data_IF_259289210428
#
_entry.id   IF_259289210428
#
_cell.length_a   1.000
_cell.length_b   1.000
_cell.length_c   1.000
_cell.angle_alpha   90.00
_cell.angle_beta   90.00
_cell.angle_gamma   90.00
#
_symmetry.space_group_name_H-M   'P 1'
#
loop_
_entity.id
_entity.type
_entity.pdbx_description
1 polymer ?
#
# COMPACT_ATOMS: atom_id res chain seq x y z
N UNK A 1 10.52 5.78 28.14
CA UNK A 1 10.57 4.88 26.94
C UNK A 1 11.97 5.84 26.18
N UNK A 2 12.93 4.88 25.60
CA UNK A 2 14.54 5.34 24.71
C UNK A 2 13.69 5.97 23.48
N UNK A 3 13.94 7.33 23.35
CA UNK A 3 13.45 8.40 21.89
C UNK A 3 14.85 7.58 20.79
N UNK A 4 14.99 6.49 20.96
CA UNK A 4 16.26 6.65 20.19
C UNK A 4 15.80 5.64 18.94
N UNK A 5 15.02 4.94 18.60
CA UNK A 5 14.61 3.86 17.48
C UNK A 5 13.26 4.39 16.89
N UNK A 6 12.88 5.68 16.86
CA UNK A 6 11.60 5.94 15.56
C UNK A 6 11.97 5.58 14.25
N UNK A 7 11.71 4.96 13.26
CA UNK A 7 11.94 4.76 12.03
C UNK A 7 11.82 6.43 11.06
N UNK A 8 12.93 6.82 10.38
CA UNK A 8 13.11 7.50 9.65
C UNK A 8 11.77 8.66 9.14
N UNK A 9 11.06 7.97 8.71
CA UNK A 9 9.85 8.34 8.28
C UNK A 9 8.72 8.92 8.92
N UNK A 10 9.09 8.02 10.55
CA UNK A 10 8.18 9.47 11.25
C UNK A 10 9.16 10.16 11.72
N UNK A 11 10.27 10.28 11.80
CA UNK A 11 11.15 11.37 12.84
C UNK A 11 10.89 12.77 11.76
N UNK A 12 11.04 12.27 10.51
CA UNK A 12 10.41 13.43 9.46
C UNK A 12 9.46 13.75 9.28
N UNK A 13 8.30 13.83 9.38
CA UNK A 13 6.76 14.05 9.49
C UNK A 13 6.88 14.62 10.82
N UNK A 14 7.18 14.12 12.17
CA UNK A 14 7.13 15.26 13.61
C UNK A 14 7.77 15.95 13.60
N UNK A 15 8.91 16.01 13.01
CA UNK A 15 9.78 16.94 13.08
C UNK A 15 8.99 18.53 12.28
N UNK A 16 8.03 18.41 11.55
CA UNK A 16 7.58 19.67 10.85
C UNK A 16 5.99 20.10 11.64
N UNK A 17 7.06 21.23 12.40
CA UNK A 17 6.02 21.72 13.35
C UNK A 17 4.60 22.76 12.44
N UNK A 18 4.88 22.92 11.30
CA UNK A 18 3.95 23.36 10.37
C UNK A 18 2.78 23.25 10.17
N UNK A 19 1.84 24.40 10.03
CA UNK A 19 0.18 24.00 9.88
C UNK A 19 0.19 23.41 8.30
N UNK A 20 -0.51 22.50 8.39
CA UNK A 20 -1.09 21.76 6.77
C UNK A 20 -1.17 22.68 5.79
N UNK A 21 -0.66 22.68 4.94
CA UNK A 21 -1.02 23.63 3.57
C UNK A 21 -2.16 23.59 3.25
N UNK A 22 -2.54 24.68 2.63
CA UNK A 22 -3.96 24.77 1.90
C UNK A 22 -3.81 24.56 0.95
N UNK A 23 -4.22 23.42 0.01
CA UNK A 23 -4.36 23.01 -1.62
C UNK A 23 -5.47 23.10 -2.06
N UNK A 24 -5.25 23.51 -3.69
CA UNK A 24 -6.12 23.98 -4.49
C UNK A 24 -6.21 22.55 -5.51
N UNK A 25 -7.16 22.76 -5.93
CA UNK A 25 -8.09 21.71 -6.84
C UNK A 25 -8.02 22.23 -8.28
N UNK A 26 -6.57 22.01 -8.77
CA UNK A 26 -6.51 21.93 -10.30
C UNK A 26 -7.56 21.30 -10.98
N UNK A 27 -8.27 21.44 -12.26
CA UNK A 27 -8.98 20.68 -13.37
C UNK A 27 -8.90 21.32 -14.07
N UNK A 28 -9.78 20.11 -15.44
CA UNK A 28 -9.21 20.62 -16.90
C UNK A 28 -9.82 22.01 -17.16
N UNK A 29 -10.83 22.67 -16.52
CA UNK A 29 -11.43 24.18 -16.85
C UNK A 29 -9.93 25.16 -16.38
N UNK A 30 -8.87 24.80 -15.36
CA UNK A 30 -7.71 25.22 -15.01
C UNK A 30 -6.58 25.41 -16.38
N UNK A 31 -6.72 24.78 -17.33
CA UNK A 31 -5.48 23.86 -18.40
C UNK A 31 -5.85 25.25 -19.99
N UNK A 32 -5.25 25.70 -20.77
CA UNK A 32 -5.35 26.42 -21.60
C UNK A 32 -4.71 25.29 -22.74
N UNK A 33 -6.27 24.76 -23.41
CA UNK A 33 -6.06 23.95 -24.22
C UNK A 33 -6.36 24.70 -25.71
N UNK A 34 -5.95 26.32 -25.58
CA UNK A 34 -5.86 26.53 -27.09
C UNK A 34 -7.53 26.43 -27.37
N UNK A 35 -8.33 27.71 -28.48
CA UNK A 35 -9.64 28.03 -28.80
C UNK A 35 -10.31 26.63 -30.15
N UNK A 36 -9.86 25.67 -29.68
CA UNK A 36 -10.04 24.11 -30.15
C UNK A 36 -10.97 23.42 -29.63
N UNK A 37 -11.01 23.18 -28.40
CA UNK A 37 -11.80 22.43 -27.50
C UNK A 37 -12.43 23.63 -26.77
N UNK A 38 -13.72 23.76 -27.36
CA UNK A 38 -15.31 24.13 -26.55
C UNK A 38 -15.75 22.52 -25.79
N UNK A 39 -14.47 22.13 -24.58
CA UNK A 39 -15.48 21.32 -23.82
C UNK A 39 -16.56 22.14 -23.35
N UNK A 40 -17.47 21.43 -23.57
CA UNK A 40 -19.27 21.56 -22.91
C UNK A 40 -19.00 21.32 -21.28
N UNK A 41 -18.73 22.48 -20.80
CA UNK A 41 -19.15 22.94 -19.60
C UNK A 41 -19.40 21.37 -18.42
N UNK A 42 -18.78 20.11 -18.04
CA UNK A 42 -19.17 19.47 -17.57
C UNK A 42 -19.64 19.99 -16.00
N UNK A 43 -20.88 20.54 -15.77
CA UNK A 43 -21.36 21.14 -14.55
C UNK A 43 -20.40 20.04 -13.29
N UNK A 44 -20.02 20.41 -12.88
CA UNK A 44 -19.64 19.52 -12.03
C UNK A 44 -20.51 20.87 -10.38
N UNK A 45 -21.73 20.39 -10.57
CA UNK A 45 -22.72 20.61 -10.10
C UNK A 45 -23.20 18.49 -9.09
N UNK A 46 -21.92 18.69 -8.49
CA UNK A 46 -22.32 17.47 -7.72
C UNK A 46 -22.45 18.30 -6.58
N UNK A 47 -23.54 18.56 -5.97
CA UNK A 47 -23.45 19.57 -4.15
C UNK A 47 -23.00 18.89 -3.39
N UNK A 48 -22.73 19.66 -2.57
CA UNK A 48 -22.45 19.62 -0.87
C UNK A 48 -22.29 18.47 -0.70
N UNK A 49 -24.07 17.91 -0.92
CA UNK A 49 -24.19 16.30 -0.53
C UNK A 49 -23.68 15.37 -1.16
N UNK A 50 -22.86 14.89 -1.70
CA UNK A 50 -21.92 14.01 -2.20
C UNK A 50 -20.45 13.44 -1.93
N UNK A 51 -20.18 14.37 -0.72
CA UNK A 51 -18.75 14.40 -0.32
C UNK A 51 -19.22 12.46 0.59
N UNK A 52 -20.04 12.74 1.08
CA UNK A 52 -20.31 11.12 1.88
C UNK A 52 -20.05 9.69 1.50
N UNK A 53 -20.05 9.78 0.22
CA UNK A 53 -20.59 8.72 -0.72
C UNK A 53 -19.04 9.16 -1.69
N UNK A 54 -18.10 10.49 -2.09
CA UNK A 54 -17.12 10.59 -2.96
C UNK A 54 -16.27 9.69 -2.46
N UNK A 55 -15.65 9.00 -3.23
CA UNK A 55 -14.04 8.56 -3.09
C UNK A 55 -13.24 9.16 -3.83
N UNK A 56 -12.15 9.64 -2.95
CA UNK A 56 -11.05 10.63 -4.01
C UNK A 56 -9.72 9.27 -3.97
N UNK A 57 -9.41 8.89 -5.26
CA UNK A 57 -8.42 7.81 -5.81
C UNK A 57 -6.97 8.95 -5.84
N UNK A 58 -6.24 9.10 -5.02
CA UNK A 58 -5.12 9.91 -4.68
C UNK A 58 -3.76 8.97 -5.29
N UNK A 59 -3.07 8.96 -6.41
CA UNK A 59 -2.62 8.31 -7.38
C UNK A 59 -2.56 7.50 -8.09
N UNK A 60 -3.22 8.00 -9.52
CA UNK A 60 -3.54 7.36 -10.83
C UNK A 60 -2.67 6.13 -11.63
N UNK A 61 -2.05 5.10 -10.62
CA UNK A 61 -1.35 4.62 -11.10
C UNK A 61 -1.84 2.90 -11.57
N UNK A 62 -1.03 1.82 -11.52
CA UNK A 62 -2.03 0.78 -12.15
C UNK A 62 -2.95 0.61 -10.68
N UNK A 63 -2.83 0.55 -9.75
CA UNK A 63 -3.54 0.22 -8.63
C UNK A 63 -4.71 1.06 -8.84
N UNK A 64 -4.39 2.50 -8.18
CA UNK A 64 -5.35 3.24 -8.34
C UNK A 64 -6.53 3.30 -10.01
N UNK A 65 -5.79 3.16 -10.63
CA UNK A 65 -6.69 2.46 -12.17
C UNK A 65 -7.74 1.37 -12.02
N UNK A 66 -6.80 0.34 -11.47
CA UNK A 66 -7.50 -0.80 -11.05
C UNK A 66 -8.76 -0.96 -10.00
N UNK A 67 -8.94 -0.05 -9.14
CA UNK A 67 -9.99 -0.02 -8.28
C UNK A 67 -11.10 1.32 -8.88
N UNK A 68 -10.32 2.46 -9.52
CA UNK A 68 -11.47 2.84 -9.86
C UNK A 68 -12.01 2.25 -10.80
N UNK A 69 -11.46 1.50 -11.51
CA UNK A 69 -11.94 0.86 -12.82
C UNK A 69 -13.26 -0.01 -12.35
N UNK A 70 -13.24 -1.21 -10.84
CA UNK A 70 -14.02 -1.65 -10.29
C UNK A 70 -14.77 -1.17 -9.46
N UNK A 71 -14.76 0.10 -8.43
CA UNK A 71 -15.93 0.51 -8.02
C UNK A 71 -16.61 1.15 -8.84
N UNK A 72 -16.37 2.00 -10.47
CA UNK A 72 -17.25 2.26 -11.14
C UNK A 72 -18.27 1.30 -11.75
N UNK A 73 -17.89 -0.16 -11.78
CA UNK A 73 -18.39 -1.42 -12.14
C UNK A 73 -19.69 -1.43 -11.22
N UNK A 74 -19.78 -1.13 -9.86
CA UNK A 74 -20.95 -1.44 -8.92
C UNK A 74 -22.46 -1.41 -9.77
N UNK A 75 -23.56 -2.11 -9.00
CA UNK A 75 -24.75 -1.25 -9.25
C UNK A 75 -25.24 0.19 -9.16
N UNK A 76 -24.58 0.53 -7.66
CA UNK A 76 -24.55 1.59 -7.82
C UNK A 76 -23.08 2.55 -7.14
N UNK A 77 -22.37 3.04 -8.29
CA UNK A 77 -21.05 3.07 -7.95
C UNK A 77 -20.87 4.44 -7.44
N UNK A 78 -20.19 4.21 -6.20
CA UNK A 78 -19.96 5.77 -5.50
C UNK A 78 -18.71 6.91 -6.44
N UNK A 79 -19.19 8.04 -6.59
CA UNK A 79 -18.82 9.30 -7.00
C UNK A 79 -17.37 8.95 -7.08
N UNK A 80 -16.50 9.17 -8.01
CA UNK A 80 -15.28 9.04 -7.97
C UNK A 80 -14.26 10.33 -8.73
N UNK A 81 -13.51 10.71 -7.44
CA UNK A 81 -12.37 11.97 -8.31
C UNK A 81 -11.21 11.24 -8.25
N UNK A 82 -10.73 11.33 -9.41
CA UNK A 82 -9.50 10.92 -9.49
C UNK A 82 -8.04 11.89 -9.28
N UNK A 83 -7.42 11.65 -8.54
CA UNK A 83 -6.27 13.00 -8.06
C UNK A 83 -5.00 12.29 -8.80
N UNK A 84 -4.24 13.11 -9.17
CA UNK A 84 -3.35 13.08 -10.20
C UNK A 84 -2.00 13.69 -9.68
N UNK A 85 -0.88 13.67 -9.88
CA UNK A 85 0.76 14.15 -9.19
C UNK A 85 0.85 15.45 -10.20
N UNK A 86 0.67 16.12 -11.12
CA UNK A 86 1.41 16.57 -11.94
C UNK A 86 0.40 17.14 -13.02
N UNK A 87 0.42 18.45 -13.59
CA UNK A 87 -0.37 19.47 -14.66
C UNK A 87 -0.71 18.45 -16.23
N UNK A 88 0.77 18.08 -16.47
CA UNK A 88 0.40 17.29 -17.59
C UNK A 88 -0.70 16.27 -18.23
N UNK A 89 -0.99 15.40 -16.54
CA UNK A 89 -1.77 14.20 -16.67
C UNK A 89 -3.16 14.73 -16.82
N UNK A 90 -3.81 16.21 -16.24
CA UNK A 90 -4.95 16.75 -16.53
C UNK A 90 -4.77 16.86 -18.16
N UNK A 91 -3.97 17.36 -19.12
CA UNK A 91 -4.06 17.23 -20.38
C UNK A 91 -3.98 16.23 -20.94
N UNK A 92 -3.80 15.04 -21.21
CA UNK A 92 -3.48 14.16 -21.04
C UNK A 92 -4.64 13.42 -21.00
N UNK A 93 -5.49 13.63 -19.84
CA UNK A 93 -7.25 13.27 -19.59
C UNK A 93 -8.22 13.40 -21.02
N UNK A 94 -7.82 14.63 -20.53
CA UNK A 94 -8.74 15.59 -21.66
C UNK A 94 -8.50 14.85 -22.98
N UNK A 95 -7.63 14.88 -23.54
CA UNK A 95 -7.02 14.14 -24.94
C UNK A 95 -7.85 12.70 -25.10
N UNK A 96 -7.22 12.22 -24.24
CA UNK A 96 -7.59 10.81 -24.08
C UNK A 96 -8.96 10.36 -23.71
N UNK A 97 -9.30 8.78 -23.99
CA UNK A 97 -10.78 8.11 -23.41
C UNK A 97 -10.90 7.59 -21.95
N UNK A 98 -10.75 8.56 -21.13
CA UNK A 98 -10.55 8.07 -19.74
C UNK A 98 -9.58 6.44 -19.23
N UNK A 99 -9.98 6.14 -18.14
CA UNK A 99 -9.15 5.27 -17.97
C UNK A 99 -9.19 3.86 -18.89
N UNK A 100 -8.10 3.37 -19.12
CA UNK A 100 -8.66 1.99 -19.95
C UNK A 100 -7.58 0.87 -19.13
N UNK A 101 -9.06 -0.01 -18.89
CA UNK A 101 -8.48 -1.63 -17.84
C UNK A 101 -8.88 -2.33 -19.70
N UNK A 102 -7.55 -3.24 -19.54
CA UNK A 102 -7.35 -4.30 -20.84
C UNK A 102 -7.60 -5.50 -19.80
N UNK A 103 -8.67 -6.61 -20.08
CA UNK A 103 -8.64 -8.09 -19.18
C UNK A 103 -8.84 -8.82 -20.32
N UNK A 104 -8.16 -10.35 -20.46
CA UNK A 104 -8.59 -11.22 -21.45
C UNK A 104 -8.92 -10.45 -23.02
N UNK A 105 -8.02 -9.61 -22.96
CA UNK A 105 -7.87 -9.07 -24.45
C UNK A 105 -9.31 -7.85 -24.98
N UNK A 106 -9.89 -7.72 -24.02
CA UNK A 106 -10.95 -7.05 -23.80
C UNK A 106 -10.82 -5.75 -23.02
N UNK A 107 -10.53 -4.35 -24.09
CA UNK A 107 -10.41 -3.46 -23.39
C UNK A 107 -11.22 -2.53 -22.75
N UNK A 108 -11.54 -1.98 -21.64
CA UNK A 108 -13.10 -1.65 -20.62
C UNK A 108 -12.88 -0.05 -20.87
N UNK A 109 -13.03 1.04 -21.52
CA UNK A 109 -12.78 2.46 -20.86
C UNK A 109 -13.92 2.88 -20.51
N UNK A 110 -13.32 4.01 -19.20
CA UNK A 110 -14.24 5.08 -18.32
C UNK A 110 -13.65 6.05 -17.98
N UNK A 111 -14.39 7.24 -18.75
CA UNK A 111 -14.12 8.25 -18.55
C UNK A 111 -15.31 9.59 -17.54
N UNK A 112 -16.27 8.75 -16.67
CA UNK A 112 -17.12 9.13 -16.21
C UNK A 112 -16.61 9.05 -14.68
N UNK A 113 -15.51 9.68 -14.48
CA UNK A 113 -14.61 10.10 -13.26
C UNK A 113 -14.27 11.70 -13.28
N UNK A 114 -14.56 12.14 -11.90
CA UNK A 114 -14.07 13.93 -12.00
C UNK A 114 -12.49 13.35 -11.82
N UNK A 115 -11.61 14.57 -12.54
CA UNK A 115 -10.25 14.46 -12.55
C UNK A 115 -9.69 15.99 -11.64
N UNK A 116 -8.45 15.78 -10.80
CA UNK A 116 -7.75 16.78 -10.11
C UNK A 116 -6.55 17.07 -10.12
N UNK A 117 -5.83 18.04 -9.74
CA UNK A 117 -4.53 18.17 -9.08
C UNK A 117 -4.32 18.53 -8.12
N UNK A 118 -4.14 18.27 -7.30
CA UNK A 118 -3.63 19.06 -5.66
C UNK A 118 -2.21 19.53 -5.25
N UNK A 119 -2.62 20.59 -5.55
CA UNK A 119 -1.05 21.81 -5.40
C UNK A 119 -1.25 23.25 -4.16
N UNK A 120 -0.09 23.43 -3.82
CA UNK A 120 0.24 24.56 -3.05
C UNK A 120 -0.63 25.67 -3.89
N UNK A 121 0.04 25.80 -5.33
CA UNK A 121 -0.46 27.19 -5.95
C UNK A 121 -1.88 26.98 -6.47
N UNK A 122 -2.46 28.47 -6.55
CA UNK A 122 -3.80 28.39 -7.14
C UNK A 122 -3.33 28.05 -8.36
N UNK A 123 -4.87 28.09 -9.20
CA UNK A 123 -4.77 28.05 -10.95
C UNK A 123 -4.48 30.07 -11.20
N UNK A 124 -4.13 29.83 -12.08
CA UNK A 124 -3.80 31.44 -12.56
C UNK A 124 -5.15 31.71 -13.89
N UNK A 125 -5.60 30.92 -14.05
CA UNK A 125 -6.86 30.68 -15.39
C UNK A 125 -8.54 29.66 -15.10
N UNK A 126 -9.10 29.56 -15.02
CA UNK A 126 -10.36 29.36 -14.70
C UNK A 126 -10.63 29.60 -13.17
N UNK A 127 -11.79 28.58 -12.44
CA UNK A 127 -11.91 28.39 -11.13
C UNK A 127 -11.32 28.14 -10.33
N UNK A 128 -11.13 29.06 -9.09
CA UNK A 128 -9.87 28.62 -7.92
C UNK A 128 -10.80 28.40 -7.13
N UNK A 129 -10.53 27.40 -7.15
CA UNK A 129 -11.55 26.22 -5.38
C UNK A 129 -9.76 25.26 -4.90
N UNK A 130 -10.32 25.20 -3.59
CA UNK A 130 -10.00 24.51 -2.34
C UNK A 130 -9.79 23.36 -2.55
N UNK A 131 -9.48 21.92 -2.06
CA UNK A 131 -9.28 20.59 -2.33
C UNK A 131 -11.07 20.47 -1.52
N UNK A 132 -11.84 19.89 -1.90
CA UNK A 132 -13.26 19.48 -1.52
C UNK A 132 -13.88 20.68 -1.19
N UNK A 133 -13.78 22.00 -1.75
CA UNK A 133 -14.20 23.49 -1.38
C UNK A 133 -14.39 23.22 0.04
N UNK A 134 -13.07 23.18 0.46
CA UNK A 134 -12.26 23.47 1.75
C UNK A 134 -13.06 22.88 2.61
N UNK A 135 -14.12 21.81 2.63
CA UNK A 135 -14.23 20.41 3.16
C UNK A 135 -13.43 19.53 3.72
N UNK A 136 -14.14 18.56 4.54
CA UNK A 136 -13.29 17.24 5.13
C UNK A 136 -13.53 16.31 3.78
N UNK A 137 -12.43 16.08 3.95
CA UNK A 137 -12.39 14.33 2.70
C UNK A 137 -13.31 13.09 3.83
N UNK A 138 -14.36 12.94 3.37
CA UNK A 138 -14.64 11.44 3.91
C UNK A 138 -13.85 10.32 3.95
N UNK A 139 -13.24 10.01 2.25
CA UNK A 139 -13.07 8.46 1.84
C UNK A 139 -11.75 8.81 0.75
N UNK A 140 -10.84 8.62 1.60
CA UNK A 140 -9.66 9.08 0.79
C UNK A 140 -8.85 7.83 0.63
N UNK A 141 -8.55 7.62 -0.57
CA UNK A 141 -7.63 6.17 -1.51
C UNK A 141 -7.00 6.39 -1.55
N UNK A 142 -5.47 6.08 -1.31
CA UNK A 142 -4.16 6.32 -1.23
C UNK A 142 -3.29 5.15 -2.47
N UNK A 143 -3.14 5.48 -3.22
CA UNK A 143 -2.52 4.19 -3.89
C UNK A 143 -1.32 4.96 -4.75
N UNK A 144 -0.53 5.71 -4.23
CA UNK A 144 0.60 6.27 -4.83
C UNK A 144 1.97 5.25 -4.00
N UNK A 145 3.05 5.61 -4.25
CA UNK A 145 4.43 4.36 -3.75
C UNK A 145 4.28 4.64 -2.15
N UNK A 146 4.44 3.37 -1.37
CA UNK A 146 4.54 3.56 -0.39
C UNK A 146 5.45 4.07 0.85
N UNK A 147 6.72 4.83 -0.31
CA UNK A 147 7.28 6.13 0.31
C UNK A 147 6.93 7.10 0.53
N UNK A 148 5.81 7.24 -0.45
CA UNK A 148 4.87 8.52 -0.82
C UNK A 148 4.01 8.69 0.16
N UNK A 149 3.34 7.59 0.62
CA UNK A 149 1.81 7.34 1.15
C UNK A 149 1.61 8.62 2.51
N UNK A 150 2.67 8.01 3.56
CA UNK A 150 2.55 8.81 4.71
C UNK A 150 2.82 10.60 4.14
N UNK A 151 3.80 11.05 3.51
CA UNK A 151 3.91 11.98 3.38
C UNK A 151 2.78 12.90 2.56
N UNK A 152 1.84 12.48 1.75
CA UNK A 152 0.62 12.66 0.82
C UNK A 152 -0.41 12.67 2.27
N UNK A 153 -0.91 11.70 3.05
CA UNK A 153 -1.66 11.57 3.98
C UNK A 153 -1.54 13.18 5.08
N UNK A 154 0.21 13.13 5.34
CA UNK A 154 0.09 14.04 6.37
C UNK A 154 0.09 15.33 5.85
N UNK A 155 0.55 15.95 4.55
CA UNK A 155 -0.27 16.96 3.44
C UNK A 155 -1.27 17.20 3.57
N UNK A 156 -2.48 16.07 3.57
CA UNK A 156 -3.67 16.21 3.43
C UNK A 156 -4.50 16.29 4.95
N UNK A 157 -3.70 16.20 6.13
CA UNK A 157 -4.15 16.42 7.42
C UNK A 157 -5.14 17.37 7.55
N UNK A 158 -5.15 18.66 7.30
CA UNK A 158 -5.91 19.53 7.39
C UNK A 158 -7.43 19.27 6.24
N UNK A 159 -7.38 18.71 5.73
CA UNK A 159 -8.44 18.20 4.86
C UNK A 159 -9.45 16.66 5.70
N UNK A 160 -8.12 16.54 6.78
CA UNK A 160 -9.19 14.83 7.50
C UNK A 160 -9.56 15.50 9.14
N UNK A 161 -10.21 14.25 9.61
CA UNK A 161 -10.73 14.66 10.81
C UNK A 161 -11.49 13.47 11.10
N UNK A 162 -11.75 12.92 12.44
CA UNK A 162 -12.76 12.24 13.31
C UNK A 162 -13.75 11.10 12.17
N UNK A 163 -14.15 11.93 11.27
CA UNK A 163 -15.07 11.25 10.41
C UNK A 163 -14.57 11.10 9.06
N UNK A 164 -13.12 11.22 8.98
CA UNK A 164 -12.89 11.02 7.77
C UNK A 164 -12.07 9.37 7.50
N UNK A 165 -11.46 8.34 6.58
CA UNK A 165 -11.58 7.32 6.49
C UNK A 165 -10.44 7.30 5.06
N UNK A 166 -8.79 7.17 5.71
CA UNK A 166 -7.83 6.73 4.58
C UNK A 166 -7.86 5.40 4.22
N UNK A 167 -7.91 4.98 3.22
CA UNK A 167 -7.41 3.73 2.62
C UNK A 167 -6.05 3.72 2.26
N UNK A 168 -5.07 3.30 2.32
CA UNK A 168 -3.67 2.80 1.65
C UNK A 168 -3.43 1.27 1.07
N UNK A 169 -3.25 1.72 -0.05
CA UNK A 169 -3.03 0.29 -1.39
C UNK A 169 -1.61 0.45 -1.73
N UNK A 170 -0.92 0.22 -0.53
CA UNK A 170 0.82 -0.34 -1.07
C UNK A 170 0.92 -1.49 -0.61
N UNK A 171 2.27 -1.84 -1.34
CA UNK A 171 2.70 -3.06 -0.98
C UNK A 171 3.61 -2.84 0.50
N UNK A 172 3.86 -4.22 1.42
CA UNK A 172 4.91 -3.83 2.08
C UNK A 172 4.06 -3.71 3.07
N UNK A 173 4.27 -3.35 4.75
CA UNK A 173 3.07 -3.35 6.05
C UNK A 173 3.31 -1.89 6.22
N UNK A 174 1.75 -1.51 6.11
CA UNK A 174 1.23 -0.36 6.52
C UNK A 174 1.87 0.52 8.02
N UNK A 175 2.62 1.65 7.59
CA UNK A 175 3.38 2.26 8.62
C UNK A 175 2.70 2.76 9.73
N UNK A 176 1.34 2.21 9.85
CA UNK A 176 0.41 2.94 10.63
C UNK A 176 0.48 1.86 12.03
N UNK A 177 1.48 0.61 11.82
CA UNK A 177 0.76 -0.45 12.28
C UNK A 177 1.45 -0.06 13.90
N UNK A 178 1.38 -0.20 15.70
CA UNK A 178 1.64 -0.15 16.51
C UNK A 178 2.93 -0.73 16.33
N UNK A 179 4.18 0.19 16.85
CA UNK A 179 4.06 1.31 17.85
C UNK A 179 3.24 2.81 17.31
N UNK A 180 3.96 2.83 15.93
CA UNK A 180 4.33 3.98 15.54
C UNK A 180 2.93 4.83 14.75
N UNK A 181 2.06 4.07 14.45
CA UNK A 181 0.98 4.58 14.36
C UNK A 181 0.07 5.48 15.66
N UNK A 182 0.29 4.81 16.38
CA UNK A 182 -0.54 6.04 17.75
C UNK A 182 0.31 7.29 17.89
N UNK A 183 1.89 6.73 17.68
CA UNK A 183 2.60 7.93 18.12
C UNK A 183 2.52 9.25 16.89
N UNK A 184 2.38 8.85 15.52
CA UNK A 184 2.14 9.06 14.09
C UNK A 184 0.78 10.51 14.51
N UNK A 185 -0.24 9.75 15.18
CA UNK A 185 -1.64 10.48 15.50
C UNK A 185 -1.49 11.95 16.40
N UNK A 186 -0.61 10.62 17.87
CA UNK A 186 -0.38 12.00 18.76
C UNK A 186 0.16 13.61 18.54
N UNK A 187 1.07 13.63 17.53
CA UNK A 187 2.12 14.19 17.22
C UNK A 187 1.34 15.15 15.66
N UNK A 188 0.37 14.52 15.17
CA UNK A 188 -0.44 14.95 13.99
C UNK A 188 -1.67 15.58 14.02
N UNK A 189 -2.21 15.02 15.34
CA UNK A 189 -3.35 15.19 15.21
C UNK A 189 -4.11 15.59 16.77
N UNK A 190 -5.10 17.01 16.64
CA UNK A 190 -5.70 17.16 17.90
C UNK A 190 -6.32 15.61 18.42
N UNK A 191 -6.32 15.27 20.06
CA UNK A 191 -6.91 14.27 20.77
C UNK A 191 -8.11 14.31 20.34
N UNK A 192 -8.39 12.98 19.83
CA UNK A 192 -10.01 12.23 19.21
C UNK A 192 -10.65 12.87 18.24
N UNK A 193 -9.63 13.66 17.20
CA UNK A 193 -9.86 14.21 15.53
C UNK A 193 -9.22 13.38 15.04
N UNK A 194 -8.18 12.60 15.16
CA UNK A 194 -7.67 11.35 13.57
C UNK A 194 -8.37 10.69 12.51
N UNK A 195 -8.14 10.69 11.53
CA UNK A 195 -8.81 10.11 10.66
C UNK A 195 -9.23 8.32 11.23
N UNK A 196 -9.66 7.56 10.56
CA UNK A 196 -9.75 6.02 10.79
C UNK A 196 -8.66 5.71 9.68
N UNK A 197 -7.76 4.91 9.73
CA UNK A 197 -7.25 4.17 8.90
C UNK A 197 -7.42 2.73 8.55
N UNK A 198 -7.73 2.26 7.13
CA UNK A 198 -7.58 0.96 6.63
C UNK A 198 -6.43 0.84 5.44
N UNK A 199 -6.01 -0.69 5.43
CA UNK A 199 -5.01 -0.99 4.28
C UNK A 199 -5.40 -1.97 3.17
N UNK A 200 -5.48 -2.11 2.10
CA UNK A 200 -5.55 -2.81 0.93
C UNK A 200 -4.22 -3.85 1.33
N UNK A 201 -4.55 -4.83 0.83
CA UNK A 201 -4.02 -5.72 0.11
C UNK A 201 -3.76 -6.37 -1.27
N UNK A 202 -3.50 -6.83 -2.16
CA UNK A 202 -3.61 -6.68 -3.84
C UNK A 202 -3.03 -7.44 -3.99
N UNK A 203 -3.26 -8.56 -4.50
CA UNK A 203 -2.36 -9.88 -5.48
C UNK A 203 -2.50 -9.58 -6.53
N UNK A 204 -3.38 -8.65 -7.70
CA UNK A 204 -3.51 -8.71 -8.49
C UNK A 204 -2.20 -7.80 -9.40
N UNK A 205 -1.78 -8.60 -10.95
CA UNK A 205 -0.67 -7.97 -11.55
C UNK A 205 -1.36 -7.24 -12.42
N UNK A 206 -1.08 -6.05 -12.33
CA UNK A 206 -1.20 -5.21 -13.37
C UNK A 206 0.17 -4.33 -13.68
N UNK A 207 -0.08 -4.20 -15.34
CA UNK A 207 1.07 -3.57 -15.92
C UNK A 207 0.19 -2.43 -16.64
N UNK A 208 1.19 -1.49 -16.95
CA UNK A 208 0.68 -0.15 -17.08
C UNK A 208 1.53 -0.19 -18.58
N UNK A 209 0.64 0.27 -19.50
CA UNK A 209 0.83 0.30 -21.10
C UNK A 209 0.83 1.74 -21.69
N UNK A 210 0.93 2.94 -20.52
CA UNK A 210 0.30 4.57 -21.16
C UNK A 210 -0.57 5.36 -20.07
N UNK A 211 -0.35 6.80 -19.98
CA UNK A 211 -1.14 7.14 -18.93
C UNK A 211 -2.36 6.65 -18.99
N UNK A 212 -3.62 6.50 -17.76
CA UNK A 212 -4.43 6.16 -17.50
C UNK A 212 -4.70 4.95 -18.34
N UNK A 213 -4.01 4.12 -18.82
CA UNK A 213 -3.95 2.44 -19.35
C UNK A 213 -3.14 1.59 -18.54
N UNK A 214 -4.20 0.29 -18.58
CA UNK A 214 -3.52 -0.88 -17.89
C UNK A 214 -4.00 -2.14 -18.40
N UNK A 215 -3.16 -3.02 -17.96
CA UNK A 215 -3.53 -4.37 -18.25
C UNK A 215 -3.54 -5.09 -16.96
N UNK A 216 -4.65 -6.19 -16.69
CA UNK A 216 -4.73 -6.55 -15.68
C UNK A 216 -4.26 -8.19 -16.06
N UNK A 217 -3.10 -8.11 -15.88
CA UNK A 217 -2.50 -9.64 -16.69
C UNK A 217 -2.43 -11.04 -15.74
N UNK A 218 -2.95 -10.57 -14.43
CA UNK A 218 -2.95 -11.56 -13.48
C UNK A 218 -3.93 -11.35 -12.41
N UNK A 219 -5.39 -12.03 -12.65
CA UNK A 219 -6.47 -11.35 -11.92
C UNK A 219 -6.10 -12.62 -10.82
N UNK A 220 -6.28 -11.95 -9.08
CA UNK A 220 -5.94 -12.19 -8.32
C UNK A 220 -6.92 -12.35 -7.33
N UNK A 221 -6.97 -11.95 -5.86
CA UNK A 221 -7.78 -11.50 -4.64
C UNK A 221 -6.97 -10.21 -4.24
N UNK A 222 -8.08 -9.95 -3.34
CA UNK A 222 -7.60 -8.65 -2.64
C UNK A 222 -8.79 -8.23 -1.28
N UNK A 223 -7.65 -7.99 -0.30
CA UNK A 223 -8.31 -8.05 1.37
C UNK A 223 -8.33 -6.48 1.63
N UNK A 224 -9.05 -6.50 2.44
CA UNK A 224 -9.07 -4.33 3.34
C UNK A 224 -9.80 -5.01 4.34
N UNK A 225 -8.96 -4.28 5.38
CA UNK A 225 -8.90 -3.93 6.80
C UNK A 225 -8.68 -2.74 7.47
N UNK A 226 -8.76 -2.88 8.89
CA UNK A 226 -8.79 -1.62 9.97
C UNK A 226 -7.55 -1.83 10.01
N UNK A 227 -6.35 -0.59 10.13
CA UNK A 227 -5.24 -0.74 10.47
C UNK A 227 -5.59 0.17 11.89
N UNK A 228 -6.12 1.21 12.12
CA UNK A 228 -5.40 1.96 13.11
C UNK A 228 -7.23 2.79 12.83
N UNK A 229 -8.24 2.42 13.33
CA UNK A 229 -9.56 3.10 13.67
C UNK A 229 -9.96 3.54 15.02
N UNK A 230 -10.99 4.67 14.84
CA UNK A 230 -11.30 5.12 16.00
C UNK A 230 -12.06 4.35 16.86
N UNK A 231 -12.40 4.58 17.79
CA UNK A 231 -13.31 3.73 19.31
C UNK A 231 -14.28 3.58 18.57
N UNK A 232 -14.76 4.83 18.11
CA UNK A 232 -16.03 5.16 17.41
C UNK A 232 -16.09 5.44 15.88
N UNK A 233 -16.11 3.83 15.06
CA UNK A 233 -15.80 4.13 13.59
C UNK A 233 -16.66 5.14 12.76
N UNK A 234 -16.56 6.35 12.14
CA UNK A 234 -17.20 6.67 11.27
C UNK A 234 -17.85 6.16 9.92
N UNK A 235 -19.17 6.25 9.83
CA UNK A 235 -19.75 5.46 8.48
C UNK A 235 -18.85 4.96 7.23
N UNK A 236 -17.86 5.67 7.47
CA UNK A 236 -16.92 5.86 6.01
C UNK A 236 -16.16 4.33 5.78
N UNK A 237 -16.07 4.24 7.60
CA UNK A 237 -14.90 3.05 7.93
C UNK A 237 -15.82 1.65 7.03
N UNK A 238 -16.96 1.35 7.32
CA UNK A 238 -18.33 0.53 7.08
C UNK A 238 -18.19 0.60 5.17
N UNK A 239 -18.57 1.86 4.98
CA UNK A 239 -18.87 2.41 3.55
C UNK A 239 -17.35 2.19 2.96
N UNK A 240 -16.27 2.46 3.26
CA UNK A 240 -15.23 1.70 2.22
C UNK A 240 -14.79 0.03 2.29
N UNK A 241 -15.44 -0.37 3.50
CA UNK A 241 -15.09 -2.29 3.36
C UNK A 241 -16.29 -2.38 2.58
N UNK A 242 -17.55 -2.35 2.33
CA UNK A 242 -18.53 -2.79 1.87
C UNK A 242 -18.09 -2.36 0.50
N UNK A 243 -17.62 -1.15 -0.04
CA UNK A 243 -17.64 -0.92 -1.38
C UNK A 243 -16.18 -1.54 -2.05
N UNK A 244 -15.23 -1.83 -1.29
CA UNK A 244 -14.20 -2.49 -1.94
C UNK A 244 -14.32 -4.03 -1.84
N UNK A 245 -15.31 -4.41 -0.94
CA UNK A 245 -15.47 -6.18 -0.78
C UNK A 245 -16.45 -6.50 -1.80
N UNK A 246 -17.19 -5.65 -2.14
CA UNK A 246 -18.52 -5.78 -3.47
C UNK A 246 -17.82 -5.29 -4.70
N UNK A 247 -16.70 -4.70 -4.87
CA UNK A 247 -15.79 -4.30 -6.38
C UNK A 247 -16.06 -5.50 -7.35
N UNK A 248 -16.75 -5.92 -7.80
CA UNK A 248 -16.63 -6.87 -9.12
C UNK A 248 -14.95 -6.73 -10.03
N UNK A 249 -14.54 -7.77 -10.01
CA UNK A 249 -13.65 -8.07 -10.39
C UNK A 249 -11.74 -8.21 -9.63
N UNK A 250 -12.35 -7.51 -8.30
CA UNK A 250 -11.26 -7.47 -7.23
C UNK A 250 -11.43 -8.63 -6.56
N UNK A 251 -12.15 -9.56 -6.22
CA UNK A 251 -12.26 -10.69 -5.50
C UNK A 251 -12.36 -10.34 -4.59
N UNK A 252 -12.30 -9.64 -3.49
CA UNK A 252 -12.11 -9.14 -2.40
C UNK A 252 -13.04 -9.28 -1.39
N UNK A 253 -12.39 -9.06 -0.29
CA UNK A 253 -12.98 -9.37 1.51
C UNK A 253 -12.20 -8.88 2.10
N UNK A 254 -13.76 -8.53 3.21
CA UNK A 254 -13.14 -7.94 4.54
C UNK A 254 -12.58 -8.04 5.26
N UNK A 255 -11.71 -8.12 6.32
CA UNK A 255 -10.90 -8.71 7.25
C UNK A 255 -10.37 -8.21 8.55
N UNK A 256 -10.20 -8.81 9.36
CA UNK A 256 -9.81 -8.07 10.74
C UNK A 256 -8.83 -7.52 10.51
N UNK A 257 -8.71 -6.77 11.43
CA UNK A 257 -7.39 -6.27 12.11
C UNK A 257 -5.83 -6.70 12.06
N UNK A 258 -5.92 -8.11 12.92
CA UNK A 258 -5.39 -9.14 13.49
C UNK A 258 -5.15 -10.17 12.25
N UNK A 259 -6.19 -10.21 11.01
CA UNK A 259 -6.29 -11.38 10.22
C UNK A 259 -4.90 -10.20 8.90
N UNK A 260 -5.61 -9.12 8.62
CA UNK A 260 -5.00 -8.13 7.88
C UNK A 260 -3.36 -8.03 8.11
N UNK A 261 -3.34 -7.94 9.58
CA UNK A 261 -1.64 -7.40 9.57
C UNK A 261 -1.22 -9.15 9.41
N UNK A 262 -1.81 -10.60 9.41
CA UNK A 262 -0.87 -11.57 8.85
C UNK A 262 -0.69 -11.76 7.80
N UNK A 263 -1.78 -11.48 6.88
CA UNK A 263 -1.75 -11.52 5.54
C UNK A 263 -0.63 -10.12 4.48
N UNK A 264 -0.66 -9.03 5.60
CA UNK A 264 0.83 -8.50 5.12
C UNK A 264 1.86 -9.10 5.58
N UNK A 265 2.20 -9.53 6.44
CA UNK A 265 3.46 -10.21 6.92
C UNK A 265 3.92 -11.01 6.19
N UNK A 266 3.11 -12.04 5.46
CA UNK A 266 3.06 -13.37 4.64
C UNK A 266 3.38 -12.73 3.15
N UNK A 267 2.68 -11.66 2.89
CA UNK A 267 2.87 -10.94 1.60
C UNK A 267 4.55 -10.12 1.57
N UNK A 268 4.61 -9.56 2.96
CA UNK A 268 6.08 -9.52 3.25
C UNK A 268 7.34 -10.26 2.87
N UNK A 269 7.26 -11.51 3.69
CA UNK A 269 8.11 -12.54 3.64
C UNK A 269 8.45 -12.72 2.04
N UNK A 270 7.42 -12.85 1.07
CA UNK A 270 7.66 -12.92 -0.72
C UNK A 270 8.43 -11.90 -1.15
N UNK A 271 7.60 -10.71 -1.17
CA UNK A 271 8.18 -9.33 -1.64
C UNK A 271 9.69 -8.74 -1.06
N UNK A 272 10.18 -9.48 -0.13
CA UNK A 272 11.64 -9.24 0.82
C UNK A 272 12.84 -10.01 -0.05
N UNK A 273 12.06 -11.03 -0.46
CA UNK A 273 12.79 -11.92 -1.13
C UNK A 273 12.80 -12.28 -2.29
N UNK A 274 11.42 -12.30 -3.02
CA UNK A 274 11.44 -12.38 -4.92
C UNK A 274 12.03 -11.27 -5.07
N UNK A 275 11.23 -9.99 -4.69
CA UNK A 275 11.83 -8.38 -5.58
C UNK A 275 12.72 -8.29 -5.88
N UNK A 276 13.78 -8.26 -4.55
CA UNK A 276 14.77 -7.97 -4.75
C UNK A 276 15.82 -8.69 -5.55
N UNK A 277 15.71 -10.59 -5.54
CA UNK A 277 16.83 -11.11 -6.22
C UNK A 277 16.56 -11.10 -7.59
N UNK A 278 15.28 -11.14 -8.01
CA UNK A 278 14.79 -10.91 -9.10
C UNK A 278 15.52 -9.62 -10.11
N UNK A 279 15.69 -9.08 -8.85
CA UNK A 279 16.10 -7.52 -9.57
C UNK A 279 17.37 -7.21 -9.97
N UNK A 280 18.51 -7.87 -8.83
CA UNK A 280 19.76 -7.81 -9.20
C UNK A 280 20.00 -9.07 -10.21
N UNK A 281 19.25 -10.14 -10.43
CA UNK A 281 19.71 -11.35 -11.20
C UNK A 281 19.04 -10.90 -12.83
N UNK A 282 18.24 -10.17 -13.02
CA UNK A 282 17.37 -9.81 -14.18
C UNK A 282 16.80 -10.65 -14.56
N UNK A 283 15.99 -11.45 -13.79
CA UNK A 283 15.36 -13.10 -14.49
C UNK A 283 13.60 -12.52 -13.47
N UNK A 284 12.62 -13.96 -14.23
CA UNK A 284 11.62 -14.10 -13.82
C UNK A 284 11.63 -14.80 -12.68
N UNK A 285 10.64 -14.73 -11.89
CA UNK A 285 10.41 -15.11 -10.50
C UNK A 285 10.65 -16.94 -10.32
N UNK A 286 10.17 -17.69 -11.26
CA UNK A 286 10.41 -19.24 -11.44
C UNK A 286 11.83 -19.24 -11.15
N UNK A 287 12.52 -18.34 -12.28
CA UNK A 287 14.10 -18.43 -12.23
C UNK A 287 14.91 -18.58 -11.28
N UNK A 288 14.13 -18.76 -10.12
CA UNK A 288 15.06 -18.31 -8.63
C UNK A 288 14.73 -19.68 -8.21
N UNK A 289 14.15 -20.29 -8.74
CA UNK A 289 13.22 -22.04 -7.98
C UNK A 289 13.76 -22.78 -9.05
N UNK A 290 14.27 -22.81 -10.06
CA UNK A 290 14.19 -23.67 -11.46
C UNK A 290 15.16 -25.11 -10.56
N UNK A 291 16.32 -24.65 -9.73
CA UNK A 291 16.99 -25.77 -9.34
C UNK A 291 16.03 -26.91 -8.16
N UNK A 292 15.01 -26.02 -7.97
CA UNK A 292 14.30 -26.76 -6.62
C UNK A 292 14.81 -26.60 -5.36
N UNK A 293 14.29 -27.65 -4.41
CA UNK A 293 15.48 -27.18 -3.05
C UNK A 293 16.71 -28.12 -2.84
N UNK A 294 17.28 -27.30 -3.86
CA UNK A 294 18.83 -27.89 -3.87
C UNK A 294 19.77 -26.91 -3.02
N UNK A 295 20.52 -27.90 -2.16
CA UNK A 295 22.10 -27.21 -1.66
C UNK A 295 22.71 -26.46 -2.74
N UNK A 296 22.43 -25.48 -3.60
CA UNK A 296 23.16 -24.35 -4.02
C UNK A 296 22.89 -23.09 -3.45
N UNK A 297 24.20 -22.44 -4.16
CA UNK A 297 24.49 -20.94 -3.74
C UNK A 297 23.21 -20.24 -3.55
N UNK A 298 22.81 -20.49 -4.45
CA UNK A 298 21.03 -19.45 -4.38
C UNK A 298 19.82 -20.27 -3.54
N UNK A 299 20.09 -21.50 -3.12
CA UNK A 299 19.31 -21.95 -1.87
C UNK A 299 19.51 -21.45 -0.62
N UNK A 300 21.12 -21.34 0.06
CA UNK A 300 21.71 -21.25 1.02
C UNK A 300 21.35 -19.30 0.73
N UNK A 301 21.29 -18.85 0.35
CA UNK A 301 20.63 -17.35 0.21
C UNK A 301 19.46 -17.32 0.35
N UNK A 302 18.69 -17.83 -0.32
CA UNK A 302 17.07 -17.67 0.10
C UNK A 302 16.94 -18.21 1.75
N UNK A 303 17.41 -19.37 1.90
CA UNK A 303 17.42 -20.24 3.68
C UNK A 303 17.71 -18.97 4.58
N UNK A 304 19.20 -18.37 4.07
CA UNK A 304 19.72 -16.86 5.61
C UNK A 304 18.92 -16.06 5.27
N UNK A 305 17.94 -15.56 4.15
CA UNK A 305 17.09 -14.27 4.12
C UNK A 305 15.68 -15.06 5.03
N UNK A 306 15.34 -16.04 4.34
CA UNK A 306 14.09 -16.65 5.45
C UNK A 306 14.22 -16.92 6.88
N UNK A 307 15.71 -17.27 6.89
CA UNK A 307 16.05 -17.19 8.33
C UNK A 307 16.21 -15.99 9.67
N UNK A 308 16.67 -14.89 9.00
CA UNK A 308 16.66 -13.49 9.11
C UNK A 308 15.29 -12.84 9.37
N UNK A 309 14.43 -13.13 8.25
CA UNK A 309 13.33 -13.11 8.27
C UNK A 309 12.02 -13.21 9.51
N UNK A 310 12.22 -14.81 9.83
CA UNK A 310 11.58 -15.49 10.48
C UNK A 310 11.86 -15.08 12.13
N UNK A 311 12.95 -14.73 12.22
CA UNK A 311 13.47 -14.24 13.64
C UNK A 311 13.11 -12.68 13.82
N UNK A 312 13.18 -11.90 12.52
CA UNK A 312 12.17 -10.53 13.03
C UNK A 312 10.80 -11.29 13.41
N UNK A 313 10.15 -11.45 12.56
CA UNK A 313 8.67 -11.93 12.66
C UNK A 313 8.15 -12.50 13.63
N UNK A 314 9.29 -13.68 13.96
CA UNK A 314 9.01 -14.18 15.51
C UNK A 314 9.25 -13.09 16.31
N UNK A 315 10.12 -12.44 16.71
CA UNK A 315 10.09 -11.22 17.81
C UNK A 315 9.09 -10.42 17.96
N UNK A 316 9.07 -9.70 17.30
CA UNK A 316 7.45 -9.03 16.53
C UNK A 316 6.04 -9.72 17.31
N UNK A 317 6.25 -10.86 16.57
CA UNK A 317 4.54 -11.55 17.32
C UNK A 317 5.04 -11.58 18.53
N UNK A 318 5.85 -11.87 19.54
CA UNK A 318 5.89 -12.19 20.64
C UNK A 318 6.58 -10.76 21.64
N UNK A 319 6.32 -9.39 21.08
CA UNK A 319 6.89 -8.40 21.81
C UNK A 319 5.26 -7.70 22.23
N UNK A 320 5.26 -7.31 23.24
CA UNK A 320 4.32 -6.21 23.67
C UNK A 320 3.26 -5.44 23.15
N UNK A 321 4.22 -4.27 21.82
CA UNK A 321 3.14 -4.29 20.75
C UNK A 321 2.31 -4.99 19.70
N UNK A 322 2.56 -5.92 19.66
CA UNK A 322 1.73 -7.03 18.84
C UNK A 322 -0.11 -7.20 19.56
N UNK A 323 0.29 -6.91 21.09
CA UNK A 323 -0.67 -7.70 22.17
C UNK A 323 -1.86 -7.32 21.77
N UNK A 324 -2.35 -5.96 21.33
CA UNK A 324 -3.95 -5.71 20.89
C UNK A 324 -4.32 -6.05 19.48
N UNK A 325 -3.31 -6.59 18.37
CA UNK A 325 -3.86 -7.10 17.46
C UNK A 325 -4.13 -8.83 17.58
N UNK A 326 -2.84 -9.44 18.65
CA UNK A 326 -3.07 -10.35 18.37
C UNK A 326 -4.76 -10.93 18.88
N UNK A 327 -5.11 -10.10 20.12
CA UNK A 327 -6.11 -9.47 20.99
C UNK A 327 -7.35 -9.52 19.67
N UNK A 328 -6.94 -8.76 19.13
CA UNK A 328 -8.46 -8.71 18.14
C UNK A 328 -8.79 -9.77 17.03
N UNK A 329 -7.21 -10.30 16.74
CA UNK A 329 -7.64 -11.52 15.69
C UNK A 329 -8.18 -12.92 16.52
N UNK A 330 -8.39 -12.54 18.09
CA UNK A 330 -8.76 -13.76 18.54
C UNK A 330 -10.81 -13.87 18.95
N UNK A 331 -10.85 -12.46 19.34
CA UNK A 331 -12.05 -12.07 19.43
C UNK A 331 -12.90 -12.28 18.23
N UNK A 332 -12.41 -11.98 16.87
CA UNK A 332 -13.58 -12.33 16.06
C UNK A 332 -14.13 -14.12 15.55
N UNK A 333 -12.59 -14.71 16.13
CA UNK A 333 -12.65 -16.30 15.82
C UNK A 333 -13.44 -16.99 17.12
N UNK A 334 -13.77 -16.24 17.87
CA UNK A 334 -14.41 -16.97 19.03
C UNK A 334 -15.88 -15.77 19.66
N UNK A 335 -16.76 -16.00 19.14
CA UNK A 335 -17.88 -14.43 19.27
C UNK A 335 -18.55 -14.52 20.74
N UNK A 336 -18.00 -14.89 21.69
CA UNK A 336 -18.36 -14.89 22.56
C UNK A 336 -17.48 -15.19 24.68
N UNK A 337 -17.21 -14.18 24.33
CA UNK A 337 -16.28 -13.53 25.97
C UNK A 337 -15.21 -12.23 25.84
N UNK A 338 -16.04 -11.41 26.70
CA UNK A 338 -14.97 -10.12 26.99
C UNK A 338 -13.93 -9.86 27.85
N UNK A 339 -13.79 -11.26 28.26
CA UNK A 339 -11.88 -11.31 28.50
C UNK A 339 -11.70 -12.81 27.94
N UNK A 340 -10.25 -12.21 27.06
CA UNK A 340 -9.43 -13.36 26.36
C UNK A 340 -8.35 -13.42 27.62
N UNK A 341 -8.53 -15.04 27.83
CA UNK A 341 -7.58 -15.72 28.96
C UNK A 341 -6.28 -15.44 28.06
N UNK A 342 -5.39 -15.12 28.93
CA UNK A 342 -4.05 -15.07 28.63
C UNK A 342 -3.36 -16.15 28.26
N UNK A 343 -3.38 -17.55 28.15
CA UNK A 343 -3.18 -18.74 27.97
C UNK A 343 -3.67 -19.04 26.69
N UNK A 344 -4.46 -18.07 25.91
CA UNK A 344 -5.30 -18.41 24.41
C UNK A 344 -4.34 -17.43 23.39
N UNK A 345 -3.98 -16.15 24.23
CA UNK A 345 -2.75 -15.60 23.39
C UNK A 345 -1.16 -16.19 23.27
N UNK A 346 -0.80 -16.76 24.25
CA UNK A 346 0.28 -18.27 24.15
C UNK A 346 0.26 -19.43 23.36
N UNK A 347 -0.99 -19.62 23.04
CA UNK A 347 -1.72 -20.94 22.01
C UNK A 347 -1.59 -20.37 20.71
N UNK A 348 -1.75 -19.19 19.98
CA UNK A 348 -2.02 -18.21 19.02
C UNK A 348 -0.60 -17.64 18.98
N UNK A 349 0.61 -17.24 19.96
CA UNK A 349 1.76 -17.15 19.58
C UNK A 349 2.26 -17.88 18.80
N UNK A 350 2.15 -19.06 19.32
CA UNK A 350 2.80 -20.48 19.51
C UNK A 350 2.24 -21.37 18.03
N UNK A 351 0.91 -21.39 17.33
CA UNK A 351 0.56 -21.62 16.04
C UNK A 351 1.47 -20.42 15.21
N UNK A 352 1.39 -19.23 15.86
CA UNK A 352 2.32 -18.16 14.35
C UNK A 352 3.38 -18.37 14.92
N UNK A 353 4.23 -18.77 15.74
CA UNK A 353 5.60 -19.36 16.04
C UNK A 353 6.24 -20.76 14.83
N UNK A 354 4.78 -21.22 14.34
CA UNK A 354 5.16 -22.54 13.55
C UNK A 354 5.02 -21.92 12.23
N UNK A 355 3.77 -21.23 12.03
CA UNK A 355 3.51 -20.07 10.50
C UNK A 355 4.39 -19.74 10.07
N UNK A 356 5.41 -19.27 10.60
CA UNK A 356 6.35 -18.14 10.44
C UNK A 356 7.90 -19.06 10.67
N UNK A 357 7.94 -20.30 11.17
CA UNK A 357 9.18 -21.00 11.19
C UNK A 357 10.14 -20.92 9.48
N UNK A 358 11.20 -20.98 9.67
CA UNK A 358 12.14 -21.39 8.60
C UNK A 358 11.53 -22.46 7.53
N UNK A 359 11.03 -23.30 7.97
CA UNK A 359 10.34 -24.61 7.45
C UNK A 359 9.47 -24.40 6.67
N UNK A 360 8.58 -23.78 7.26
CA UNK A 360 7.15 -23.24 6.96
C UNK A 360 7.32 -22.02 5.96
N UNK A 361 7.73 -21.58 6.17
CA UNK A 361 8.29 -20.20 5.24
C UNK A 361 9.11 -20.95 3.69
N UNK A 362 9.91 -21.54 3.86
CA UNK A 362 10.92 -22.12 2.57
C UNK A 362 9.64 -23.32 2.21
N UNK A 363 8.64 -23.71 2.20
CA UNK A 363 8.27 -24.39 1.61
C UNK A 363 6.67 -23.65 1.14
N UNK A 364 6.25 -22.66 1.89
CA UNK A 364 5.45 -21.42 1.10
C UNK A 364 6.05 -20.70 -0.07
N UNK A 365 7.43 -20.13 0.08
CA UNK A 365 7.82 -19.80 -0.62
C UNK A 365 8.20 -20.35 -2.12
N UNK A 366 8.67 -21.41 -2.00
CA UNK A 366 8.82 -22.41 -3.04
C UNK A 366 7.63 -22.77 -4.15
N UNK A 367 6.57 -23.31 -3.65
CA UNK A 367 5.21 -23.20 -3.88
C UNK A 367 4.61 -21.88 -4.22
N UNK A 368 4.86 -20.53 -3.88
CA UNK A 368 4.32 -19.38 -4.36
C UNK A 368 5.16 -18.95 -5.82
N UNK A 369 6.75 -18.98 -5.42
CA UNK A 369 7.36 -18.91 -6.44
C UNK A 369 7.05 -19.75 -7.98
N UNK A 370 7.10 -20.67 -7.68
CA UNK A 370 6.82 -21.57 -8.90
C UNK A 370 4.76 -21.25 -9.18
N UNK A 371 3.97 -21.12 -8.84
CA UNK A 371 2.91 -20.88 -9.27
C UNK A 371 2.87 -19.19 -9.74
N UNK A 372 3.70 -18.33 -9.17
CA UNK A 372 4.04 -17.05 -10.28
C UNK A 372 5.36 -16.94 -10.70
N UNK A 373 5.63 -18.24 -11.39
CA UNK A 373 7.29 -18.55 -12.01
C UNK A 373 7.44 -17.49 -13.39
N UNK A 374 5.88 -17.50 -13.76
CA UNK A 374 6.37 -16.62 -15.37
C UNK A 374 6.33 -15.24 -14.91
N UNK A 375 5.94 -14.86 -13.96
CA UNK A 375 5.77 -13.00 -13.54
C UNK A 375 6.93 -12.53 -13.50
N UNK A 376 7.08 -11.05 -13.57
CA UNK A 376 8.18 -10.12 -13.24
C UNK A 376 7.70 -9.63 -12.01
N UNK A 377 8.02 -9.74 -11.27
CA UNK A 377 8.68 -9.21 -10.22
C UNK A 377 8.45 -7.32 -10.34
N UNK A 378 7.19 -6.51 -9.31
CA UNK A 378 7.44 -4.90 -9.59
C UNK A 378 8.44 -4.16 -9.48
N UNK A 379 9.68 -4.99 -8.54
CA UNK A 379 10.91 -4.08 -8.59
C UNK A 379 11.58 -4.52 -9.70
N UNK A 380 11.80 -5.78 -10.46
CA UNK A 380 12.61 -5.93 -11.26
C UNK A 380 12.00 -5.00 -12.75
N UNK A 381 10.93 -4.93 -12.63
CA UNK A 381 10.04 -3.89 -13.38
C UNK A 381 10.08 -2.01 -13.13
N UNK A 382 10.91 -2.27 -12.12
CA UNK A 382 10.86 -0.85 -11.61
C UNK A 382 12.28 -0.81 -11.73
N UNK A 383 13.67 -1.73 -11.34
CA UNK A 383 14.48 -1.18 -11.62
C UNK A 383 14.84 -0.98 -13.31
N UNK A 384 14.16 -1.91 -14.47
CA UNK A 384 14.25 -1.48 -15.45
C UNK A 384 13.55 -0.46 -16.69
N UNK A 385 12.63 0.17 -15.83
CA UNK A 385 12.25 1.31 -15.83
C UNK A 385 12.74 2.46 -15.59
N UNK A 386 14.19 2.43 -15.27
CA UNK A 386 14.44 3.36 -14.16
C UNK A 386 13.56 3.98 -13.00
N UNK A 387 13.19 3.49 -12.38
CA UNK A 387 12.07 4.19 -11.58
C UNK A 387 12.68 3.75 -10.31
N UNK A 388 12.57 4.63 -8.92
CA UNK A 388 12.51 4.29 -8.06
C UNK A 388 12.07 2.97 -7.15
N UNK A 389 12.37 2.09 -6.63
CA UNK A 389 11.96 0.84 -5.74
C UNK A 389 11.37 0.75 -4.62
N UNK A 390 10.32 -0.25 -4.50
CA UNK A 390 10.16 -0.59 -2.57
C UNK A 390 11.01 -0.96 -1.96
N UNK A 391 12.04 -1.00 -2.36
CA UNK A 391 13.17 -2.10 -1.17
C UNK A 391 13.15 -1.80 0.45
N UNK A 392 13.17 -0.47 -0.10
CA UNK A 392 12.84 0.17 1.57
C UNK A 392 11.39 -0.19 2.77
N UNK A 393 10.38 -0.67 1.71
CA UNK A 393 9.20 -0.59 2.34
C UNK A 393 9.07 -2.11 2.25
N UNK A 394 9.81 -2.88 2.26
CA UNK A 394 10.47 -4.26 2.17
C UNK A 394 11.29 -4.39 3.49
N UNK A 395 12.28 -4.93 2.63
CA UNK A 395 13.95 -5.04 3.50
C UNK A 395 14.06 -4.04 4.09
N UNK A 396 13.82 -2.93 4.14
CA UNK A 396 14.06 -1.42 4.95
C UNK A 396 13.37 -1.51 6.70
N UNK A 397 11.91 -2.27 5.91
CA UNK A 397 11.24 -2.53 6.92
C UNK A 397 11.85 -3.29 7.79
N UNK A 398 11.98 -4.43 7.51
CA UNK A 398 12.84 -5.62 8.49
C UNK A 398 13.72 -5.15 9.18
N UNK A 399 14.62 -4.02 8.69
CA UNK A 399 15.91 -3.75 9.29
C UNK A 399 15.32 -2.86 10.59
N UNK A 400 14.59 -2.05 10.37
CA UNK A 400 13.89 -1.26 11.14
C UNK A 400 12.85 -1.73 12.05
N UNK A 401 12.39 -2.70 12.10
CA UNK A 401 11.80 -3.18 13.00
C UNK A 401 12.57 -4.64 13.67
N UNK A 402 13.64 -4.58 13.13
CA UNK A 402 14.67 -5.88 13.89
C UNK A 402 15.41 -4.63 14.60
N UNK A 403 15.42 -3.39 14.74
CA UNK A 403 16.06 -2.44 15.85
C UNK A 403 15.26 -2.18 16.30
N UNK A 404 14.13 -1.76 16.47
CA UNK A 404 13.18 -1.25 17.12
C UNK A 404 13.31 -2.24 18.53
N UNK A 405 12.94 -3.81 17.62
CA UNK A 405 12.70 -5.55 18.92
C UNK A 405 13.88 -5.37 19.49
N UNK A 406 14.95 -5.82 19.04
CA UNK A 406 16.16 -6.10 19.51
C UNK A 406 17.19 -6.12 18.75
N UNK A 407 17.96 -5.23 19.02
CA UNK A 407 19.37 -4.83 18.26
C UNK A 407 20.70 -6.10 17.95
N UNK A 408 20.33 -7.26 18.57
CA UNK A 408 21.00 -8.67 18.52
C UNK A 408 20.38 -9.12 17.23
N UNK A 409 18.82 -9.04 16.43
CA UNK A 409 18.60 -9.47 15.17
C UNK A 409 19.47 -9.56 14.00
N UNK A 410 19.78 -10.88 13.69
CA UNK A 410 21.07 -10.41 12.58
C UNK A 410 19.73 -10.33 11.17
N UNK A 411 19.81 -8.87 10.51
CA UNK A 411 19.89 -8.31 9.28
C UNK A 411 20.56 -8.14 8.32
N UNK A 412 21.74 -8.77 8.37
CA UNK A 412 22.71 -8.29 7.62
C UNK A 412 22.69 -8.42 6.29
N UNK A 413 22.25 -9.40 5.84
CA UNK A 413 21.80 -9.40 4.46
C UNK A 413 20.58 -9.07 3.47
N UNK A 414 19.83 -8.71 4.70
CA UNK A 414 18.58 -7.65 4.15
C UNK A 414 19.28 -6.15 3.94
N UNK A 415 20.41 -5.74 4.52
CA UNK A 415 21.04 -4.62 4.30
C UNK A 415 21.68 -4.76 3.28
N UNK A 416 22.26 -5.83 3.28
CA UNK A 416 23.37 -5.73 1.69
C UNK A 416 22.16 -5.74 0.69
N UNK A 417 21.30 -6.46 0.74
CA UNK A 417 20.06 -6.21 -0.56
C UNK A 417 19.75 -4.55 -0.86
N UNK A 418 19.48 -3.95 0.22
CA UNK A 418 19.15 -2.46 0.06
C UNK A 418 20.31 -1.86 -0.93
N UNK A 419 21.20 -1.75 -0.32
CA UNK A 419 22.78 -1.71 -1.12
C UNK A 419 22.70 -1.94 -2.58
N UNK A 420 22.74 -2.81 -2.81
CA UNK A 420 22.95 -3.62 -4.38
C UNK A 420 21.45 -3.02 -4.96
N UNK A 421 20.20 -3.51 -4.60
CA UNK A 421 19.39 -2.88 -5.22
C UNK A 421 19.43 -1.06 -5.43
N UNK A 422 19.55 -0.37 -4.70
CA UNK A 422 19.68 0.74 -4.57
C UNK A 422 20.97 1.23 -5.71
N UNK A 423 21.84 0.64 -5.54
CA UNK A 423 23.22 1.00 -6.23
C UNK A 423 22.85 0.46 -7.84
N UNK A 424 21.56 -0.34 -8.40
CA UNK A 424 20.97 -0.78 -9.27
C UNK A 424 22.33 -1.83 -9.82
N UNK A 425 22.91 -2.69 -8.96
CA UNK A 425 24.21 -3.38 -8.96
C UNK A 425 22.93 -4.88 -10.06
N UNK A 426 23.90 -5.40 -11.16
CA UNK A 426 23.45 -6.55 -12.13
C UNK A 426 24.55 -7.40 -11.55
N UNK A 427 23.85 -8.94 -11.15
CA UNK A 427 24.74 -9.83 -10.75
C UNK A 427 24.47 -11.23 -11.48
N UNK A 428 24.91 -12.28 -11.28
CA UNK A 428 25.15 -13.85 -11.95
C UNK A 428 25.10 -14.42 -10.45
N UNK A 429 24.36 -15.82 -10.54
CA UNK A 429 24.39 -16.37 -8.94
C UNK A 429 25.31 -16.29 -8.15
N UNK A 430 26.98 -17.39 -8.86
CA UNK A 430 27.98 -16.97 -8.44
C UNK A 430 28.21 -15.54 -7.48
N UNK A 431 27.88 -14.35 -8.18
CA UNK A 431 28.56 -12.83 -7.41
C UNK A 431 27.74 -12.81 -6.73
N UNK A 432 25.97 -13.36 -6.79
CA UNK A 432 24.96 -12.96 -5.31
C UNK A 432 25.29 -13.31 -3.85
N UNK A 433 25.64 -14.99 -4.71
CA UNK A 433 26.02 -15.90 -3.73
C UNK A 433 27.44 -15.41 -2.59
N UNK A 434 28.60 -14.93 -3.53
CA UNK A 434 29.65 -14.30 -2.73
C UNK A 434 29.28 -13.29 -2.36
N UNK A 435 28.40 -12.23 -2.09
CA UNK A 435 28.19 -10.86 -1.29
C UNK A 435 27.28 -11.28 -0.75
N UNK A 436 26.04 -12.08 0.38
CA UNK A 436 25.21 -12.69 0.96
C UNK A 436 25.61 -13.73 1.81
N UNK A 437 26.70 -14.69 1.70
CA UNK A 437 26.77 -15.65 2.41
C UNK A 437 28.48 -15.37 2.99
#
# INVERSE_FOLDING_TARGET
MPSSQQPAWLKTLIADQGPPPNLFAWTPENLDLGAKHNTPAISLTSGRNDLDRRVFILGVGNIGRLYASCLARQPRPPPITLVVHRKELLTQWVQGDGVELTRDSVAIKNKDFDIEWWTRAAPDRGPVREVADGEKLRNLFISTKASAAMPEADRLRGYLDRHSTVVFAQNGMSKLWPPHGQEYIAHRYEAGNAPSFLACIVNHGVLSIGPFKSVHTAPADASIGPVLVNPQPPPSVEFFMTQVAAAPLLNSKSVSAGELWLLQLEKLVMNAIINPLTALLRCKNGELFAGGELDNPLGQVLDKLLAETSAVIHALVNHESSADILASYMDQNQPSKSDIPTENIHELQKGLAERFSLPYLKKKLYRFGVQVGENRSSMLQDVEAGKPTEIRDFNGWLVDMAAFLDQRLDVSTHRTLIELVEGNVILNQAELANRLL
#
